data_IF_007170515238
#
_entry.id   IF_007170515238
#
_cell.length_a   1.000
_cell.length_b   1.000
_cell.length_c   1.000
_cell.angle_alpha   90.00
_cell.angle_beta   90.00
_cell.angle_gamma   90.00
#
_symmetry.space_group_name_H-M   'P 1'
#
loop_
_entity.id
_entity.type
_entity.pdbx_description
1 polymer ?
#
# COMPACT_ATOMS: atom_id res chain seq x y z
N UNK A 1 41.41 12.84 27.14
CA UNK A 1 40.31 12.04 27.10
C UNK A 1 40.50 11.67 25.19
N UNK A 2 41.19 10.82 25.15
CA UNK A 2 40.46 10.47 23.65
C UNK A 2 39.10 10.11 23.38
N UNK A 3 38.54 10.74 22.38
CA UNK A 3 37.11 10.84 21.63
C UNK A 3 37.07 9.32 21.10
N UNK A 4 36.61 8.12 21.66
CA UNK A 4 36.40 7.14 20.78
C UNK A 4 35.00 7.47 19.47
N UNK A 5 35.99 7.45 18.36
CA UNK A 5 35.48 7.75 17.15
C UNK A 5 34.78 6.14 17.20
N UNK A 6 33.35 6.40 17.53
CA UNK A 6 32.63 5.02 16.61
C UNK A 6 32.68 4.78 15.68
N UNK A 7 32.89 3.17 14.61
CA UNK A 7 33.44 3.37 13.49
C UNK A 7 31.98 3.56 12.62
N UNK A 8 32.50 3.72 11.12
CA UNK A 8 31.08 4.89 10.53
C UNK A 8 29.94 3.10 10.20
N UNK A 9 28.83 3.95 10.50
CA UNK A 9 27.72 2.54 9.98
C UNK A 9 27.27 2.86 8.80
N UNK A 10 27.57 1.26 8.41
CA UNK A 10 27.93 1.03 7.03
C UNK A 10 25.90 0.59 6.53
N UNK A 11 25.45 0.12 7.21
CA UNK A 11 24.19 -0.55 7.24
C UNK A 11 23.05 -0.42 8.33
N UNK A 12 21.92 -0.77 8.21
CA UNK A 12 20.86 -1.09 8.94
C UNK A 12 21.68 -0.86 10.44
N UNK A 13 21.04 -0.55 11.67
CA UNK A 13 21.47 -0.21 12.42
C UNK A 13 20.48 -1.32 13.77
N UNK A 14 19.47 -1.85 12.87
CA UNK A 14 18.70 -2.86 13.44
C UNK A 14 17.25 -1.36 14.59
N UNK A 15 17.72 -0.77 14.61
CA UNK A 15 16.51 0.06 15.40
C UNK A 15 14.76 0.38 15.56
N UNK A 16 14.35 -0.51 14.41
CA UNK A 16 12.97 -0.72 14.08
C UNK A 16 12.22 0.01 13.85
N UNK A 17 12.49 1.33 13.51
CA UNK A 17 12.09 2.68 13.58
C UNK A 17 11.37 2.92 12.13
N UNK A 18 12.35 2.70 11.00
CA UNK A 18 11.42 2.60 9.64
C UNK A 18 10.43 1.46 9.62
N UNK A 19 10.90 0.43 10.36
CA UNK A 19 9.88 -0.73 10.03
C UNK A 19 8.27 -0.86 10.47
N UNK A 20 8.57 -0.15 11.70
CA UNK A 20 7.44 0.34 12.40
C UNK A 20 6.50 1.27 11.88
N UNK A 21 7.25 2.73 10.91
CA UNK A 21 6.71 3.25 9.98
C UNK A 21 5.64 2.78 8.69
N UNK A 22 5.94 1.35 8.51
CA UNK A 22 5.30 0.22 7.81
C UNK A 22 5.77 0.05 6.00
N UNK A 23 7.37 -0.01 6.26
CA UNK A 23 8.31 -0.97 5.37
C UNK A 23 8.38 -0.04 3.74
N UNK A 24 9.20 -0.34 2.95
CA UNK A 24 9.34 0.06 2.01
C UNK A 24 8.40 0.03 0.33
N UNK A 25 8.39 0.92 -0.09
CA UNK A 25 7.61 1.48 -1.22
C UNK A 25 8.75 0.65 -2.52
N UNK A 26 8.25 -0.19 -3.82
CA UNK A 26 9.26 -1.03 -4.37
C UNK A 26 9.78 -0.32 -5.53
N UNK A 27 10.75 -0.20 -5.79
CA UNK A 27 11.36 0.47 -7.42
C UNK A 27 11.87 -0.69 -8.08
N UNK A 28 12.54 0.02 -9.57
CA UNK A 28 12.70 -0.84 -10.53
C UNK A 28 14.15 -1.58 -10.11
N UNK A 29 14.64 -1.33 -9.51
CA UNK A 29 15.73 -1.55 -8.72
C UNK A 29 15.62 -2.88 -8.23
N UNK A 30 14.67 -3.16 -7.92
CA UNK A 30 13.94 -4.23 -6.74
C UNK A 30 13.39 -5.79 -7.47
N UNK A 31 13.16 -5.35 -9.06
CA UNK A 31 12.52 -6.38 -10.23
C UNK A 31 13.54 -7.67 -9.69
N UNK A 32 14.68 -7.96 -9.52
CA UNK A 32 15.61 -8.84 -9.24
C UNK A 32 15.33 -9.86 -8.02
N UNK A 33 14.61 -8.97 -6.86
CA UNK A 33 14.43 -9.34 -5.46
C UNK A 33 12.85 -10.22 -6.06
N UNK A 34 11.88 -9.33 -6.42
CA UNK A 34 10.86 -10.39 -6.80
C UNK A 34 10.76 -11.81 -7.88
N UNK A 35 11.70 -11.45 -8.97
CA UNK A 35 12.18 -12.37 -9.44
C UNK A 35 12.99 -14.04 -9.07
N UNK A 36 13.69 -13.43 -8.08
CA UNK A 36 14.20 -14.72 -7.04
C UNK A 36 13.43 -15.20 -6.10
N UNK A 37 12.36 -14.16 -5.35
CA UNK A 37 11.33 -14.50 -4.49
C UNK A 37 10.14 -14.29 -4.90
N UNK A 38 9.93 -15.50 -5.34
CA UNK A 38 8.10 -15.23 -5.74
C UNK A 38 7.22 -14.53 -4.27
N UNK A 39 7.17 -15.61 -3.26
CA UNK A 39 6.48 -15.79 -2.06
C UNK A 39 6.28 -14.01 -1.77
N UNK A 40 7.32 -13.08 -2.44
CA UNK A 40 7.17 -11.83 -2.22
C UNK A 40 5.75 -10.90 -2.03
N UNK A 41 5.29 -11.37 -3.53
CA UNK A 41 4.01 -11.36 -4.18
C UNK A 41 2.72 -11.32 -2.63
N UNK A 42 3.02 -12.42 -1.93
CA UNK A 42 1.76 -12.49 -1.11
C UNK A 42 2.30 -11.72 0.36
N UNK A 43 2.80 -10.75 0.22
CA UNK A 43 3.55 -9.33 1.11
C UNK A 43 3.26 -7.97 0.90
N UNK A 44 3.05 -8.19 -0.74
CA UNK A 44 2.59 -6.62 -1.15
C UNK A 44 1.46 -6.24 -1.05
N UNK A 45 1.24 -5.29 -1.05
CA UNK A 45 -0.44 -4.43 -1.50
C UNK A 45 0.30 -3.28 -2.47
N UNK A 46 -0.65 -3.03 -3.29
CA UNK A 46 -1.15 -1.88 -4.59
C UNK A 46 -1.35 -0.80 -3.31
N UNK A 47 -0.95 0.42 -3.56
CA UNK A 47 -0.92 1.73 -3.51
C UNK A 47 -1.74 2.42 -4.73
N UNK A 48 -2.96 2.62 -4.92
CA UNK A 48 -3.52 2.69 -5.92
C UNK A 48 -3.47 4.56 -6.23
N UNK A 49 -3.67 4.66 -7.61
CA UNK A 49 -3.52 6.59 -7.56
C UNK A 49 -4.88 7.04 -7.31
N UNK A 50 -4.67 8.02 -6.44
CA UNK A 50 -5.78 8.68 -5.91
C UNK A 50 -6.08 8.26 -4.94
N UNK A 51 -5.33 7.23 -3.86
CA UNK A 51 -5.62 6.46 -2.43
C UNK A 51 -5.00 7.37 -1.62
N UNK A 52 -5.49 8.09 -0.27
CA UNK A 52 -4.80 9.02 0.90
C UNK A 52 -4.15 7.91 1.34
N UNK A 53 -2.83 8.88 1.38
CA UNK A 53 -1.67 8.06 1.66
C UNK A 53 -0.62 8.95 2.43
N UNK A 54 -0.11 8.70 3.64
CA UNK A 54 1.47 9.55 3.80
C UNK A 54 1.91 9.50 2.74
N UNK A 55 2.60 11.10 2.69
CA UNK A 55 4.16 11.64 1.93
C UNK A 55 4.58 11.79 2.91
N UNK A 56 5.98 11.71 2.79
CA UNK A 56 7.15 11.61 3.36
C UNK A 56 8.03 12.70 3.00
N UNK A 57 7.48 13.63 1.69
CA UNK A 57 7.98 14.49 1.47
C UNK A 57 7.02 16.22 1.87
N UNK A 58 6.03 15.75 1.75
CA UNK A 58 5.16 16.70 1.93
C UNK A 58 4.58 17.10 3.32
N UNK A 59 4.66 15.92 4.02
CA UNK A 59 5.10 15.57 5.95
C UNK A 59 3.01 15.47 5.92
N UNK A 60 2.51 15.48 5.10
CA UNK A 60 0.87 15.18 4.82
C UNK A 60 0.43 13.82 4.54
N UNK A 61 -0.98 14.11 4.80
CA UNK A 61 -1.68 12.66 3.95
C UNK A 61 -2.73 13.51 2.65
N UNK A 62 -1.97 12.63 1.79
CA UNK A 62 -2.95 13.30 0.45
C UNK A 62 -3.01 11.87 -0.74
N UNK A 63 -3.85 12.25 -1.69
CA UNK A 63 -3.98 11.36 -2.96
C UNK A 63 -2.95 11.23 -3.52
N UNK A 64 -2.59 9.13 -3.68
CA UNK A 64 -1.30 9.06 -4.15
C UNK A 64 -1.41 9.49 -6.36
N UNK A 65 -0.23 9.87 -6.46
CA UNK A 65 -0.57 11.08 -7.86
C UNK A 65 -0.18 9.78 -9.00
N UNK A 66 -0.17 8.34 -8.83
CA UNK A 66 0.41 7.09 -9.06
C UNK A 66 0.24 5.78 -8.15
N UNK A 67 0.28 5.04 -9.35
CA UNK A 67 0.26 3.68 -8.74
C UNK A 67 1.52 3.18 -7.88
N UNK A 68 1.59 2.75 -7.13
CA UNK A 68 3.33 2.22 -6.67
C UNK A 68 2.48 0.51 -5.41
N UNK A 69 3.50 -0.54 -6.12
CA UNK A 69 3.70 -1.84 -4.75
C UNK A 69 4.19 -1.12 -3.63
N UNK A 70 3.80 -1.54 -2.43
CA UNK A 70 4.56 -1.27 -0.95
C UNK A 70 4.67 -3.01 -0.55
N UNK A 71 5.63 -2.89 0.55
CA UNK A 71 5.38 -4.17 1.45
C UNK A 71 4.11 -3.39 2.51
N UNK A 72 3.32 -4.60 2.69
CA UNK A 72 1.92 -4.69 3.31
C UNK A 72 2.39 -4.80 4.61
N UNK A 73 1.84 -4.63 5.93
CA UNK A 73 1.93 -4.07 7.03
C UNK A 73 1.91 -5.67 7.57
N UNK A 74 1.88 -6.13 9.31
CA UNK A 74 2.16 -7.22 9.60
C UNK A 74 0.48 -7.94 9.74
N UNK A 75 -0.51 -7.39 9.49
CA UNK A 75 -1.81 -7.79 9.88
C UNK A 75 -2.71 -6.87 10.97
N UNK A 76 -2.26 -6.24 11.77
CA UNK A 76 -2.06 -5.93 13.25
C UNK A 76 -2.44 -4.62 13.29
N UNK A 77 -1.02 -3.64 12.22
CA UNK A 77 -0.43 -2.17 12.28
C UNK A 77 0.24 -2.39 10.95
N UNK A 78 0.64 -1.04 10.50
CA UNK A 78 1.19 -0.72 9.59
C UNK A 78 2.71 -0.89 9.75
N UNK A 79 3.53 -1.47 10.66
CA UNK A 79 4.64 -2.33 10.74
C UNK A 79 4.43 -3.57 9.53
N UNK A 80 6.37 -3.26 9.18
CA UNK A 80 6.45 -3.80 7.82
C UNK A 80 6.52 -5.43 8.05
N UNK A 81 5.65 -6.33 7.36
CA UNK A 81 5.67 -7.07 7.16
C UNK A 81 6.84 -8.63 7.78
N UNK A 82 8.26 -7.86 7.08
CA UNK A 82 9.36 -8.43 7.41
C UNK A 82 9.90 -8.25 8.58
N UNK A 83 9.40 -7.16 9.54
CA UNK A 83 10.06 -7.23 10.57
C UNK A 83 9.40 -7.93 11.80
N UNK A 84 10.68 -8.51 12.45
CA UNK A 84 10.35 -9.46 13.46
C UNK A 84 10.70 -8.11 15.23
N UNK A 85 9.55 -8.01 15.97
CA UNK A 85 9.64 -6.67 16.86
C UNK A 85 10.53 -7.69 18.12
N UNK A 86 10.46 -8.69 18.58
CA UNK A 86 10.58 -9.45 19.59
C UNK A 86 12.52 -9.38 19.32
N UNK A 87 13.01 -9.20 17.96
CA UNK A 87 14.51 -9.30 18.53
C UNK A 87 15.40 -8.09 17.22
N UNK A 88 14.16 -6.75 17.35
CA UNK A 88 14.31 -6.18 15.92
C UNK A 88 15.34 -6.14 14.94
N UNK A 89 14.63 -7.77 14.26
CA UNK A 89 15.38 -8.40 12.52
C UNK A 89 14.29 -8.28 11.70
N UNK A 90 15.23 -8.54 10.23
CA UNK A 90 14.39 -8.73 9.09
C UNK A 90 14.74 -9.63 8.42
N UNK A 91 13.21 -10.33 8.28
CA UNK A 91 13.25 -11.92 7.54
C UNK A 91 13.80 -11.63 6.07
N UNK A 92 14.07 -10.42 5.34
CA UNK A 92 14.59 -10.29 4.37
C UNK A 92 15.52 -10.09 3.98
N UNK A 93 16.54 -9.83 5.32
CA UNK A 93 17.54 -9.00 5.09
C UNK A 93 18.93 -8.48 4.19
N UNK A 94 19.05 -9.95 3.84
CA UNK A 94 19.87 -9.63 2.85
C UNK A 94 19.62 -9.69 1.67
N UNK A 95 18.13 -9.60 1.05
CA UNK A 95 17.20 -9.29 -0.12
C UNK A 95 16.70 -8.09 0.01
N UNK A 96 16.51 -6.83 0.92
CA UNK A 96 16.20 -5.86 1.32
C UNK A 96 16.07 -5.39 0.31
N UNK A 97 15.41 -4.23 0.26
CA UNK A 97 14.45 -3.57 -1.08
C UNK A 97 15.22 -2.15 -0.98
N UNK A 98 15.25 -1.42 -1.87
CA UNK A 98 16.38 -0.50 -2.07
C UNK A 98 15.75 0.62 -1.37
N UNK A 99 14.34 0.81 -0.90
CA UNK A 99 14.43 2.25 0.38
C UNK A 99 15.51 1.75 1.29
N UNK A 100 15.00 0.38 2.11
CA UNK A 100 15.77 -0.45 3.58
C UNK A 100 17.18 -0.29 3.01
N UNK A 101 17.91 -0.43 1.76
CA UNK A 101 19.02 -0.33 1.52
C UNK A 101 19.61 0.94 1.73
N UNK A 102 19.06 2.04 1.27
CA UNK A 102 19.54 3.79 1.35
C UNK A 102 19.20 4.15 2.82
N UNK A 103 17.97 3.62 3.64
CA UNK A 103 17.48 4.27 4.48
C UNK A 103 18.60 4.47 5.44
N UNK A 104 19.28 5.23 6.10
CA UNK A 104 20.22 5.78 7.19
C UNK A 104 19.19 6.45 8.60
N UNK A 105 18.93 5.71 9.48
CA UNK A 105 18.04 5.88 10.26
C UNK A 105 18.49 7.22 10.91
N UNK A 106 19.86 7.63 11.17
CA UNK A 106 20.32 9.01 12.17
C UNK A 106 20.90 9.78 10.78
N UNK A 107 19.99 9.63 9.61
CA UNK A 107 20.25 10.79 8.39
C UNK A 107 19.17 10.57 7.23
N UNK A 108 18.30 10.56 7.76
CA UNK A 108 16.46 9.48 6.65
C UNK A 108 17.11 10.69 5.56
N UNK A 109 17.26 11.74 5.41
CA UNK A 109 17.32 12.79 3.59
C UNK A 109 17.68 12.07 2.68
N UNK A 110 19.03 11.38 2.78
CA UNK A 110 19.44 10.13 1.47
C UNK A 110 18.00 9.69 0.92
N UNK A 111 16.92 9.27 1.50
CA UNK A 111 15.91 8.36 0.60
C UNK A 111 14.93 9.51 0.11
N UNK A 112 14.91 10.65 0.55
CA UNK A 112 14.36 11.69 -0.49
C UNK A 112 14.58 11.44 -1.50
N UNK A 113 16.10 11.32 -2.12
CA UNK A 113 16.60 11.30 -3.43
C UNK A 113 15.47 9.97 -4.07
N UNK A 114 15.02 9.17 -3.73
CA UNK A 114 14.55 7.47 -4.42
C UNK A 114 13.03 7.63 -4.50
N UNK A 115 12.15 8.55 -3.12
CA UNK A 115 10.76 8.74 -3.07
C UNK A 115 10.14 9.35 -4.24
N UNK A 116 9.57 8.16 -5.02
CA UNK A 116 8.62 8.86 -6.26
C UNK A 116 9.07 8.46 -7.27
N UNK A 117 10.75 8.14 -7.13
CA UNK A 117 11.04 7.94 -8.56
C UNK A 117 11.38 6.26 -9.00
N UNK A 118 11.16 5.35 -10.48
CA UNK A 118 11.24 4.33 -10.79
C UNK A 118 9.86 3.56 -10.09
N UNK A 119 9.50 4.08 -9.61
CA UNK A 119 8.06 2.91 -9.00
C UNK A 119 7.79 2.08 -9.26
N UNK A 120 7.82 0.72 -9.09
CA UNK A 120 6.99 -0.50 -9.93
C UNK A 120 5.55 -0.51 -9.66
N UNK A 121 5.11 -0.56 -10.62
CA UNK A 121 3.17 -1.09 -10.73
C UNK A 121 3.02 -2.30 -10.67
N UNK A 122 1.86 -2.80 -10.43
CA UNK A 122 1.46 -4.39 -10.99
C UNK A 122 1.88 -4.52 -12.05
N UNK A 123 1.46 -3.83 -13.37
CA UNK A 123 2.01 -4.40 -14.56
C UNK A 123 3.40 -4.37 -14.98
N UNK A 124 4.13 -3.63 -14.31
CA UNK A 124 5.41 -4.28 -14.41
C UNK A 124 5.75 -5.51 -14.20
N UNK A 125 5.01 -6.16 -13.08
CA UNK A 125 5.64 -7.25 -12.94
C UNK A 125 4.71 -8.31 -12.95
N UNK A 126 3.05 -8.38 -13.78
CA UNK A 126 2.56 -9.66 -14.40
C UNK A 126 2.83 -9.83 -15.78
N UNK A 127 2.66 -11.02 -15.70
CA UNK A 127 2.83 -11.55 -17.31
C UNK A 127 1.69 -10.90 -18.26
N UNK A 128 2.16 -10.37 -18.99
CA UNK A 128 0.97 -9.83 -20.41
C UNK A 128 -0.11 -10.46 -20.58
N UNK A 129 -0.14 -11.78 -20.23
CA UNK A 129 -1.31 -12.60 -20.39
C UNK A 129 -2.25 -12.60 -19.23
N UNK A 130 -1.61 -12.47 -18.38
CA UNK A 130 -2.35 -12.80 -16.71
C UNK A 130 -3.61 -12.40 -16.88
N UNK A 131 -4.73 -13.24 -16.36
CA UNK A 131 -6.18 -13.26 -16.67
C UNK A 131 -6.37 -11.95 -15.39
N UNK A 132 -5.71 -12.15 -14.55
CA UNK A 132 -5.95 -11.18 -13.38
C UNK A 132 -5.73 -9.60 -13.45
N UNK A 133 -5.43 -9.43 -14.72
CA UNK A 133 -5.25 -7.89 -15.49
C UNK A 133 -6.41 -7.51 -15.83
N UNK A 134 -7.66 -8.25 -16.49
CA UNK A 134 -8.89 -7.91 -16.53
C UNK A 134 -9.17 -7.77 -15.39
N UNK A 135 -9.32 -7.96 -14.50
CA UNK A 135 -9.62 -7.73 -12.98
C UNK A 135 -9.39 -6.44 -12.40
N UNK A 136 -7.92 -5.90 -12.74
CA UNK A 136 -7.38 -5.11 -12.30
C UNK A 136 -8.48 -4.12 -13.08
N UNK A 137 -8.29 -4.39 -14.08
CA UNK A 137 -8.44 -3.06 -15.21
C UNK A 137 -9.81 -2.50 -14.86
N UNK A 138 -10.59 -3.33 -15.20
CA UNK A 138 -12.86 -3.65 -14.23
C UNK A 138 -12.22 -2.95 -13.20
N UNK A 139 -11.76 -2.92 -11.88
CA UNK A 139 -11.67 -2.92 -10.39
C UNK A 139 -10.79 -1.15 -10.40
N UNK A 140 -10.09 -1.13 -11.03
CA UNK A 140 -9.55 0.49 -11.33
C UNK A 140 -10.60 1.50 -11.90
N UNK A 141 -11.44 0.79 -13.27
CA UNK A 141 -12.27 1.59 -13.89
C UNK A 141 -13.90 1.43 -13.19
N UNK A 142 -14.09 0.83 -12.23
CA UNK A 142 -15.28 0.70 -11.36
C UNK A 142 -15.44 1.13 -9.89
N UNK A 143 -14.05 1.21 -9.69
CA UNK A 143 -13.74 1.36 -7.87
C UNK A 143 -12.98 2.35 -8.26
N UNK A 144 -12.89 3.62 -8.96
CA UNK A 144 -11.54 4.30 -8.91
C UNK A 144 -11.53 5.03 -7.65
N UNK A 145 -10.28 5.30 -7.03
CA UNK A 145 -10.04 6.26 -6.10
C UNK A 145 -9.73 8.06 -6.75
N UNK A 146 -9.77 7.89 -7.80
CA UNK A 146 -9.59 9.57 -8.17
C UNK A 146 -10.62 10.39 -7.92
N UNK A 147 -10.62 11.48 -7.32
CA UNK A 147 -11.73 12.05 -6.64
C UNK A 147 -11.84 12.18 -5.07
N UNK A 148 -11.54 11.09 -4.66
CA UNK A 148 -11.94 10.36 -3.33
C UNK A 148 -11.97 10.76 -2.23
N UNK A 149 -11.07 11.79 -2.36
CA UNK A 149 -10.58 12.56 -1.09
C UNK A 149 -11.98 13.60 -0.80
N UNK A 150 -12.53 14.30 -2.19
CA UNK A 150 -13.53 15.29 -2.63
C UNK A 150 -14.53 14.67 -1.82
N UNK A 151 -15.02 13.33 -1.78
CA UNK A 151 -16.56 13.11 -1.74
C UNK A 151 -16.04 12.66 -0.21
N UNK A 152 -14.76 12.52 0.44
CA UNK A 152 -14.75 12.32 1.63
C UNK A 152 -14.66 13.60 2.58
N UNK A 153 -14.12 14.44 2.32
CA UNK A 153 -14.73 15.97 2.44
C UNK A 153 -15.67 16.38 2.73
N UNK A 154 -16.82 16.18 1.53
CA UNK A 154 -18.15 16.40 1.41
C UNK A 154 -18.74 15.71 2.59
N UNK A 155 -18.42 14.28 2.62
CA UNK A 155 -19.07 13.49 3.40
C UNK A 155 -18.66 13.90 5.11
N UNK A 156 -17.53 14.58 5.32
CA UNK A 156 -17.48 14.69 6.46
C UNK A 156 -17.44 16.20 7.05
N UNK A 157 -17.41 17.16 6.55
CA UNK A 157 -17.70 18.73 6.60
C UNK A 157 -18.69 19.48 5.66
N UNK A 158 -19.02 18.72 4.84
CA UNK A 158 -20.38 19.24 4.00
C UNK A 158 -21.64 19.67 4.46
N UNK A 159 -22.76 20.62 4.36
CA UNK A 159 -24.08 20.84 4.48
C UNK A 159 -24.89 20.04 4.30
N UNK A 160 -25.09 19.40 3.05
CA UNK A 160 -25.67 17.94 2.33
C UNK A 160 -24.57 16.78 1.88
N UNK A 161 -24.76 15.65 3.11
CA UNK A 161 -24.04 14.69 2.84
C UNK A 161 -24.80 13.32 1.89
N UNK A 162 -25.78 13.79 1.75
CA UNK A 162 -26.93 12.47 1.19
C UNK A 162 -25.83 12.18 -0.02
N UNK A 163 -25.74 13.06 -1.39
CA UNK A 163 -25.06 12.64 -2.11
C UNK A 163 -23.58 11.75 -2.36
N UNK A 164 -22.93 12.94 -1.27
CA UNK A 164 -21.20 12.22 -0.62
C UNK A 164 -21.50 10.59 -0.44
N UNK A 165 -22.10 10.80 0.62
CA UNK A 165 -22.90 9.06 0.89
C UNK A 165 -23.06 7.97 0.24
N UNK A 166 -24.08 8.36 -0.77
CA UNK A 166 -24.64 7.62 -1.78
C UNK A 166 -23.64 7.27 -2.76
N UNK A 167 -22.70 8.16 -3.17
CA UNK A 167 -21.40 7.75 -3.65
C UNK A 167 -20.35 6.45 -3.30
N UNK A 168 -19.93 7.17 -2.20
CA UNK A 168 -19.12 5.92 -1.31
C UNK A 168 -19.52 5.00 -1.29
N UNK A 169 -21.05 4.99 -0.76
CA UNK A 169 -21.58 3.46 -0.56
C UNK A 169 -22.13 2.24 -2.27
N UNK A 170 -22.04 3.10 -2.99
CA UNK A 170 -22.16 2.18 -4.39
C UNK A 170 -20.70 2.32 -4.36
N UNK A 171 -19.06 2.61 -4.38
CA UNK A 171 -18.44 2.63 -4.64
C UNK A 171 -17.66 1.12 -3.59
N UNK A 172 -18.26 1.18 -2.41
CA UNK A 172 -17.80 0.27 -1.45
C UNK A 172 -18.93 -1.06 -1.53
N UNK A 173 -20.00 -0.99 -2.56
CA UNK A 173 -20.60 -2.49 -2.64
C UNK A 173 -20.04 -2.34 -4.13
N UNK A 174 -19.72 -1.73 -4.85
CA UNK A 174 -18.73 -2.64 -6.36
C UNK A 174 -17.31 -3.02 -6.08
N UNK A 175 -16.76 -2.40 -5.00
CA UNK A 175 -15.29 -2.88 -4.64
C UNK A 175 -15.52 -4.08 -3.89
N UNK A 176 -16.74 -4.43 -2.86
CA UNK A 176 -16.64 -5.56 -2.33
C UNK A 176 -17.27 -6.69 -3.33
N UNK A 177 -17.81 -6.71 -4.49
CA UNK A 177 -19.02 -7.41 -5.41
C UNK A 177 -17.34 -8.11 -6.55
N UNK A 178 -16.75 -7.17 -6.78
CA UNK A 178 -15.14 -7.69 -7.58
C UNK A 178 -14.21 -8.31 -6.39
N UNK A 179 -14.07 -7.62 -5.38
CA UNK A 179 -13.16 -8.96 -4.58
C UNK A 179 -14.06 -10.36 -4.55
N UNK A 180 -15.10 -10.58 -3.95
CA UNK A 180 -15.95 -11.41 -3.63
C UNK A 180 -15.37 -12.61 -5.41
N UNK A 181 -16.22 -12.13 -6.13
CA UNK A 181 -16.20 -12.46 -7.76
C UNK A 181 -14.16 -12.89 -7.90
N UNK A 182 -13.46 -11.86 -7.65
CA UNK A 182 -11.90 -12.14 -8.06
C UNK A 182 -11.47 -13.50 -6.86
N UNK A 183 -11.79 -13.30 -5.65
CA UNK A 183 -11.84 -14.16 -4.74
C UNK A 183 -12.49 -16.09 -4.96
N UNK A 184 -13.78 -16.03 -5.59
CA UNK A 184 -14.24 -17.15 -5.56
C UNK A 184 -15.05 -17.80 -6.82
N UNK A 185 -15.06 -16.95 -8.22
CA UNK A 185 -14.54 -17.18 -9.59
C UNK A 185 -13.94 -16.87 -10.21
N UNK A 186 -12.25 -16.62 -9.77
CA UNK A 186 -11.56 -16.79 -10.59
C UNK A 186 -10.29 -17.67 -9.85
N UNK A 187 -10.56 -17.48 -8.66
CA UNK A 187 -9.69 -18.42 -7.67
C UNK A 187 -8.51 -17.56 -7.20
N UNK A 188 -8.35 -16.25 -7.20
CA UNK A 188 -7.60 -15.33 -6.59
C UNK A 188 -7.03 -15.97 -5.14
N UNK A 189 -5.79 -15.73 -4.98
CA UNK A 189 -5.39 -16.34 -3.56
C UNK A 189 -6.01 -15.42 -2.44
N UNK A 190 -6.26 -15.67 -1.47
CA UNK A 190 -6.38 -14.81 -0.68
C UNK A 190 -5.19 -13.75 -0.46
N UNK A 191 -4.07 -14.43 -0.29
CA UNK A 191 -2.52 -13.95 0.17
C UNK A 191 -2.06 -12.88 -0.63
N UNK A 192 -2.72 -12.84 -2.17
CA UNK A 192 -2.50 -11.35 -2.87
C UNK A 192 -3.38 -10.66 -3.34
N UNK A 193 -4.43 -11.06 -2.54
CA UNK A 193 -5.53 -9.50 -2.71
C UNK A 193 -5.35 -8.49 -2.82
N UNK A 194 -4.40 -7.85 -1.60
CA UNK A 194 -3.90 -6.73 -1.69
C UNK A 194 -3.20 -6.23 -2.41
N UNK A 195 -2.14 -7.31 -3.22
CA UNK A 195 -1.45 -6.94 -4.22
C UNK A 195 -1.92 -6.17 -5.76
N UNK A 196 -3.38 -7.80 -5.62
CA UNK A 196 -4.30 -7.55 -6.64
C UNK A 196 -4.93 -6.11 -6.86
N UNK A 197 -5.47 -5.94 -5.32
CA UNK A 197 -6.89 -5.18 -5.54
C UNK A 197 -6.51 -3.87 -4.38
N UNK A 198 -5.77 -3.79 -3.79
CA UNK A 198 -5.17 -3.31 -2.84
C UNK A 198 -5.99 -2.89 -1.79
N UNK A 199 -6.39 -1.95 -0.83
CA UNK A 199 -6.87 -2.09 0.48
C UNK A 199 -8.25 -2.28 0.37
N UNK A 200 -9.46 -2.76 1.02
CA UNK A 200 -10.82 -2.47 1.03
C UNK A 200 -11.02 -1.02 0.55
N UNK A 201 -11.94 -0.43 0.16
CA UNK A 201 -12.35 0.98 -0.32
C UNK A 201 -12.74 1.06 1.02
N UNK A 202 -13.81 0.04 1.83
CA UNK A 202 -14.57 0.25 3.15
C UNK A 202 -13.76 0.62 4.07
N UNK A 203 -12.45 -0.32 4.35
CA UNK A 203 -11.33 0.38 5.65
C UNK A 203 -10.35 1.63 5.11
N UNK A 204 -9.80 1.98 3.90
CA UNK A 204 -9.75 3.50 3.79
C UNK A 204 -10.58 4.26 4.34
N UNK A 205 -12.48 4.16 4.37
CA UNK A 205 -13.42 4.94 4.35
C UNK A 205 -13.36 5.20 6.07
N UNK A 206 -13.15 4.00 6.43
CA UNK A 206 -12.87 3.62 8.31
C UNK A 206 -11.80 4.92 8.72
N UNK A 207 -10.71 4.49 8.22
CA UNK A 207 -9.43 5.36 8.77
C UNK A 207 -9.87 6.77 8.58
N UNK A 208 -10.87 7.43 7.66
CA UNK A 208 -11.15 8.44 7.07
C UNK A 208 -12.46 8.77 8.43
N UNK A 209 -12.80 7.97 9.15
CA UNK A 209 -13.72 8.25 10.25
C UNK A 209 -15.08 7.93 9.77
N UNK A 210 -15.27 7.27 8.45
CA UNK A 210 -17.02 6.95 8.08
C UNK A 210 -16.82 5.91 7.85
N UNK A 211 -17.95 5.39 8.46
CA UNK A 211 -18.64 4.09 8.75
C UNK A 211 -19.91 3.84 7.42
N UNK A 212 -19.96 2.95 6.25
CA UNK A 212 -20.81 2.71 5.77
C UNK A 212 -20.85 1.13 5.93
N UNK A 213 -22.40 1.19 5.99
CA UNK A 213 -23.15 -0.75 6.57
C UNK A 213 -23.43 -0.78 5.06
N UNK A 214 -23.02 -2.11 4.80
CA UNK A 214 -23.58 -3.14 3.86
C UNK A 214 -24.97 -3.13 3.65
N UNK A 215 -25.57 -2.13 2.76
CA UNK A 215 -26.75 -2.12 2.60
C UNK A 215 -26.93 -3.62 1.74
N UNK A 216 -27.84 -4.19 1.77
CA UNK A 216 -28.04 -5.88 1.21
C UNK A 216 -28.48 -5.08 -0.37
N UNK A 217 -27.86 -5.72 -1.13
CA UNK A 217 -28.35 -6.12 -2.74
C UNK A 217 -29.42 -6.57 -2.83
N UNK A 218 -30.36 -5.67 -2.77
CA UNK A 218 -32.44 -6.13 -3.13
C UNK A 218 -33.59 -5.28 -2.42
N UNK A 219 -32.85 -4.01 -1.70
CA UNK A 219 -34.10 -2.60 -1.36
C UNK A 219 -34.31 -1.75 -2.83
N UNK A 220 -35.21 -2.36 -3.79
CA UNK A 220 -35.63 -1.84 -4.60
C UNK A 220 -37.71 -2.33 -4.84
#
# INVERSE_FOLDING_TARGET
MKRQISPPISGCIRCGTCCRKGGPVLHREDMDVLRRHPEVYEHLIVIREGELTFNPVSGAVEPASREMLKVTGNGVAWTCHYFREEDSSCLIYAHRFLECRILKCWKPSEILGVIGRNLIRRFDVMNQNDPLRQIIEMHEKECSLIGLKAFIDAAMFGHDVSEPLGVLSRLVAKDDAIRFHALHEIGLKPECELFILGRPVRDMLRDAGISIDAREPGAA
#
